data_IF_163571591329
#
_entry.id   IF_163571591329
#
_cell.length_a   1.000
_cell.length_b   1.000
_cell.length_c   1.000
_cell.angle_alpha   90.00
_cell.angle_beta   90.00
_cell.angle_gamma   90.00
#
_symmetry.space_group_name_H-M   'P 1'
#
loop_
_entity.id
_entity.type
_entity.pdbx_description
1 polymer ?
#
# COMPACT_ATOMS: atom_id res chain seq x y z
N UNK A 1 -7.12 -6.58 -5.96
CA UNK A 1 -7.45 -5.26 -4.98
C UNK A 1 -7.97 -5.38 -3.95
N UNK A 2 -6.60 -5.51 -2.94
CA UNK A 2 -6.59 -5.76 -1.36
C UNK A 2 -7.43 -4.46 -0.72
N UNK A 3 -7.80 -5.00 0.41
CA UNK A 3 -8.35 -4.18 1.64
C UNK A 3 -7.37 -2.57 1.30
N UNK A 4 -5.75 -2.48 1.41
CA UNK A 4 -5.18 -1.67 2.14
C UNK A 4 -5.11 -0.81 0.39
N UNK A 5 -4.75 -1.85 -0.81
CA UNK A 5 -4.75 -0.28 -2.13
C UNK A 5 -6.50 0.15 -1.61
N UNK A 6 -7.59 -0.31 -1.22
CA UNK A 6 -8.98 0.34 -1.07
C UNK A 6 -8.55 1.74 -0.43
N UNK A 7 -7.69 1.93 0.75
CA UNK A 7 -7.69 2.11 1.62
C UNK A 7 -6.54 3.53 2.04
N UNK A 8 -5.96 3.48 0.89
CA UNK A 8 -4.84 4.25 0.93
C UNK A 8 -5.87 5.58 -0.58
N UNK A 9 -6.18 4.61 -2.04
CA UNK A 9 -7.13 5.05 -2.55
C UNK A 9 -8.23 6.12 -2.37
N UNK A 10 -8.56 5.94 -0.93
CA UNK A 10 -9.64 6.69 -0.36
C UNK A 10 -8.88 7.60 0.59
N UNK A 11 -7.63 8.08 0.90
CA UNK A 11 -6.76 8.56 1.54
C UNK A 11 -7.25 8.50 3.18
N UNK A 12 -7.80 7.15 3.73
CA UNK A 12 -8.42 6.96 4.58
C UNK A 12 -7.13 6.30 5.43
N UNK A 13 -6.17 5.94 5.40
CA UNK A 13 -4.49 5.10 5.25
C UNK A 13 -3.54 5.44 4.55
N UNK A 14 -2.13 6.35 5.65
CA UNK A 14 -1.36 6.73 5.13
C UNK A 14 -0.36 5.82 4.61
N UNK A 15 0.51 6.01 3.77
CA UNK A 15 1.62 4.73 3.12
C UNK A 15 1.82 3.89 3.90
N UNK A 16 2.64 4.55 5.06
CA UNK A 16 3.61 3.71 6.33
C UNK A 16 2.49 3.08 6.95
N UNK A 17 1.02 3.34 7.40
CA UNK A 17 0.32 2.33 8.02
C UNK A 17 -0.12 1.21 7.19
N UNK A 18 -0.61 1.54 5.79
CA UNK A 18 -0.49 0.73 4.87
C UNK A 18 0.66 -0.57 4.57
N UNK A 19 2.11 0.14 4.34
CA UNK A 19 3.42 -0.89 4.90
C UNK A 19 3.12 -1.69 5.55
N UNK A 20 3.04 -1.16 6.98
CA UNK A 20 2.80 -1.67 8.67
C UNK A 20 1.49 -3.10 8.05
N UNK A 21 0.34 -2.45 7.79
CA UNK A 21 -0.43 -4.06 7.76
C UNK A 21 -0.18 -4.96 6.52
N UNK A 22 0.61 -4.64 5.14
CA UNK A 22 0.74 -4.84 3.99
C UNK A 22 1.79 -6.25 5.18
N UNK A 23 2.61 -5.62 6.14
CA UNK A 23 4.02 -6.74 6.62
C UNK A 23 2.90 -7.54 7.75
N UNK A 24 1.70 -7.55 8.02
CA UNK A 24 0.96 -8.16 8.91
C UNK A 24 0.45 -9.53 8.44
N UNK A 25 -0.19 -9.12 6.92
CA UNK A 25 -0.74 -9.84 6.20
C UNK A 25 -0.02 -10.56 4.90
N UNK A 26 1.40 -10.37 5.40
CA UNK A 26 2.48 -10.33 3.83
C UNK A 26 2.35 -12.45 4.15
N UNK A 27 2.28 -12.94 5.33
CA UNK A 27 2.14 -14.47 5.31
C UNK A 27 1.03 -15.00 4.62
N UNK A 28 -0.36 -14.47 4.53
CA UNK A 28 -1.63 -14.78 3.62
C UNK A 28 -1.60 -14.34 2.24
N UNK A 29 -0.28 -13.54 1.93
CA UNK A 29 -0.28 -13.10 0.71
C UNK A 29 0.33 -13.85 -0.55
N UNK A 30 0.58 -14.26 -1.29
CA UNK A 30 1.06 -14.67 -2.54
C UNK A 30 2.21 -13.14 -2.74
N UNK A 31 3.58 -14.01 -3.08
CA UNK A 31 4.81 -13.09 -3.22
C UNK A 31 4.13 -11.81 -4.32
N UNK A 32 3.78 -12.68 -5.87
CA UNK A 32 3.53 -11.62 -6.82
C UNK A 32 2.62 -10.66 -6.06
N UNK A 33 1.41 -11.06 -5.55
CA UNK A 33 0.34 -9.92 -5.22
C UNK A 33 1.38 -8.89 -4.34
N UNK A 34 2.33 -9.17 -2.73
CA UNK A 34 3.12 -8.84 -2.36
C UNK A 34 3.70 -7.67 -3.20
N UNK A 35 4.04 -7.78 -3.83
CA UNK A 35 5.21 -7.13 -5.18
C UNK A 35 4.33 -6.13 -5.76
N UNK A 36 3.19 -6.36 -5.93
CA UNK A 36 2.24 -5.39 -6.86
C UNK A 36 1.60 -4.34 -5.88
N UNK A 37 1.34 -4.76 -4.43
CA UNK A 37 1.20 -3.94 -3.56
C UNK A 37 2.20 -2.93 -3.18
N UNK A 38 3.30 -3.18 -2.54
CA UNK A 38 4.18 -2.69 -2.59
C UNK A 38 4.62 -1.34 -3.60
N UNK A 39 4.50 -2.14 -5.21
CA UNK A 39 4.86 -0.95 -6.12
C UNK A 39 3.34 -0.35 -5.92
N UNK A 40 2.29 0.01 -5.93
CA UNK A 40 1.30 0.77 -5.58
C UNK A 40 1.62 1.63 -4.55
N UNK A 41 2.20 1.31 -3.50
CA UNK A 41 2.43 1.82 -1.83
C UNK A 41 3.58 2.59 -2.36
N UNK A 42 4.56 2.64 -3.42
CA UNK A 42 5.96 3.34 -4.01
C UNK A 42 5.11 4.31 -4.42
N UNK A 43 4.20 4.43 -5.38
CA UNK A 43 3.03 5.01 -6.08
C UNK A 43 2.89 6.13 -5.62
N UNK A 44 1.98 5.81 -4.52
CA UNK A 44 1.03 6.17 -3.91
C UNK A 44 1.88 7.42 -2.94
N UNK A 45 2.94 7.21 -2.66
CA UNK A 45 4.26 7.77 -1.69
C UNK A 45 4.85 8.69 -2.60
N UNK A 46 4.92 8.42 -4.10
CA UNK A 46 5.21 9.95 -4.68
C UNK A 46 4.54 10.81 -5.12
N UNK A 47 3.18 10.01 -5.22
CA UNK A 47 2.27 10.81 -5.48
C UNK A 47 1.90 12.20 -4.20
N UNK A 48 1.87 11.33 -2.89
CA UNK A 48 1.57 12.32 -2.03
C UNK A 48 3.00 13.10 -1.38
N UNK A 49 4.07 12.58 -1.59
CA UNK A 49 5.46 13.36 -1.33
C UNK A 49 5.59 14.78 -2.58
N UNK A 50 4.73 14.32 -3.61
CA UNK A 50 4.82 15.26 -4.80
C UNK A 50 3.47 16.51 -4.54
N UNK A 51 3.18 17.04 -3.59
CA UNK A 51 2.49 18.77 -3.27
C UNK A 51 3.17 19.53 -2.90
N UNK A 52 3.71 20.93 -3.62
CA UNK A 52 4.59 21.90 -3.10
C UNK A 52 3.50 22.69 -2.76
#
# INVERSE_FOLDING_TARGET
MCLICVEIAKSKMTVNEARQQLREMRHGLDKAHVAEVETKLDEAEKAAGENP
#
